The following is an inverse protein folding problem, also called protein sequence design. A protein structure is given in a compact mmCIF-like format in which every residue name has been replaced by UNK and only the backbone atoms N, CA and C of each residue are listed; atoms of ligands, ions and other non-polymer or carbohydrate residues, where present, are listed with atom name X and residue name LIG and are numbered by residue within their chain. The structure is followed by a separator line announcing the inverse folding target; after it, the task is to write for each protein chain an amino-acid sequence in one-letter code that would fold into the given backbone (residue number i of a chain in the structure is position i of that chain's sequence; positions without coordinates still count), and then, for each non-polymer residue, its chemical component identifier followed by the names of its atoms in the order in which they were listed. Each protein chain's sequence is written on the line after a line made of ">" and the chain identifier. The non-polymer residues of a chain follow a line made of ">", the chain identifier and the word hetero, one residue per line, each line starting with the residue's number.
data_IF_678818627830
#
_entry.id   IF_678818627830
#
_cell.length_a   1.000
_cell.length_b   1.000
_cell.length_c   1.000
_cell.angle_alpha   90.00
_cell.angle_beta   90.00
_cell.angle_gamma   90.00
#
_symmetry.space_group_name_H-M   'P 1'
#
loop_
_entity.id
_entity.type
_entity.pdbx_description
1 polymer ?
#
# COMPACT_ATOMS: atom_id res chain seq x y z
N UNK A 1 -19.77 3.88 -16.18
CA UNK A 1 -18.49 4.23 -16.21
C UNK A 1 -17.71 4.31 -17.43
N UNK A 2 -16.58 5.10 -17.02
CA UNK A 2 -15.23 5.46 -17.44
C UNK A 2 -14.53 4.02 -17.78
N UNK A 3 -14.24 3.74 -18.27
CA UNK A 3 -13.12 2.23 -18.64
C UNK A 3 -11.23 3.01 -18.30
N UNK A 4 -10.87 2.02 -17.88
CA UNK A 4 -9.29 2.45 -17.14
C UNK A 4 -8.81 2.51 -18.50
N UNK A 5 -8.08 3.72 -18.78
CA UNK A 5 -7.19 4.17 -19.97
C UNK A 5 -5.79 3.51 -19.42
N UNK A 6 -5.06 3.21 -20.13
CA UNK A 6 -3.50 2.63 -19.94
C UNK A 6 -3.16 3.93 -20.09
N UNK A 7 -2.18 4.13 -19.40
CA UNK A 7 -1.11 5.27 -19.00
C UNK A 7 0.03 4.88 -19.68
N UNK A 8 0.79 4.14 -19.02
CA UNK A 8 2.12 3.57 -18.66
C UNK A 8 2.27 1.43 -18.88
N UNK A 9 2.96 1.24 -19.44
CA UNK A 9 3.39 -0.34 -19.55
C UNK A 9 4.62 -0.62 -19.14
N UNK A 10 5.51 -1.79 -19.59
CA UNK A 10 6.70 -2.09 -19.25
C UNK A 10 7.44 -1.91 -17.70
N UNK A 11 6.33 -1.71 -17.00
CA UNK A 11 6.41 -1.64 -15.31
C UNK A 11 6.80 -2.89 -14.70
N UNK A 12 7.85 -2.95 -13.81
CA UNK A 12 8.31 -4.22 -13.14
C UNK A 12 7.42 -4.70 -11.64
N UNK A 13 6.13 -5.04 -11.92
CA UNK A 13 5.11 -5.64 -10.65
C UNK A 13 5.00 -3.83 -10.24
N UNK A 14 3.97 -3.04 -10.43
CA UNK A 14 4.06 -2.28 -10.24
C UNK A 14 3.23 -1.73 -8.58
N UNK A 15 3.84 -0.93 -7.55
CA UNK A 15 2.64 -0.68 -6.49
C UNK A 15 3.14 1.15 -5.95
N UNK A 16 2.45 1.08 -5.09
CA UNK A 16 2.41 2.29 -4.27
C UNK A 16 2.52 3.65 -5.01
N UNK A 17 1.58 3.54 -5.74
CA UNK A 17 1.56 5.30 -6.92
C UNK A 17 1.32 6.19 -6.04
N UNK A 18 2.53 7.28 -6.46
CA UNK A 18 1.69 8.35 -5.33
C UNK A 18 2.09 9.70 -6.81
N UNK A 19 0.48 10.62 -6.70
CA UNK A 19 0.46 11.45 -7.61
C UNK A 19 1.34 12.74 -7.13
N UNK A 20 1.72 13.23 -7.59
CA UNK A 20 2.88 14.14 -8.07
C UNK A 20 2.34 15.41 -8.08
N UNK A 21 2.62 16.86 -7.58
CA UNK A 21 2.17 18.42 -8.13
C UNK A 21 2.28 18.49 -9.32
N UNK A 22 3.31 18.26 -10.04
CA UNK A 22 3.58 18.34 -11.45
C UNK A 22 2.87 17.62 -12.42
N UNK A 23 1.86 16.26 -11.48
CA UNK A 23 1.35 15.86 -12.86
C UNK A 23 2.02 14.90 -13.30
N UNK A 24 2.46 14.12 -12.21
CA UNK A 24 3.68 13.02 -12.61
C UNK A 24 3.24 11.62 -11.61
N UNK A 25 3.13 10.90 -11.63
CA UNK A 25 2.85 10.41 -10.65
C UNK A 25 4.16 9.01 -10.50
N UNK A 26 5.04 9.02 -8.99
CA UNK A 26 5.83 8.13 -8.69
C UNK A 26 5.40 6.94 -7.99
N UNK A 27 5.42 5.86 -8.52
CA UNK A 27 5.57 4.47 -8.06
C UNK A 27 6.57 3.88 -8.14
N UNK A 28 6.30 2.34 -7.17
CA UNK A 28 7.14 1.48 -6.92
C UNK A 28 7.27 0.47 -7.92
N UNK A 29 8.08 -0.51 -8.16
CA UNK A 29 8.52 -1.64 -9.07
C UNK A 29 9.57 -2.69 -8.59
N UNK A 30 8.19 -3.49 -7.51
CA UNK A 30 8.97 -4.53 -6.82
C UNK A 30 9.79 -5.30 -7.35
N UNK A 31 9.51 -6.11 -8.53
CA UNK A 31 10.83 -6.61 -9.40
C UNK A 31 11.69 -6.23 -10.17
N UNK A 32 11.66 -5.13 -10.10
CA UNK A 32 13.24 -4.26 -10.39
C UNK A 32 13.76 -3.43 -9.27
N UNK A 33 13.63 -3.40 -8.19
CA UNK A 33 13.74 -2.66 -6.87
C UNK A 33 14.02 -1.61 -7.15
N UNK A 34 13.47 -0.83 -7.85
CA UNK A 34 13.16 0.97 -7.89
C UNK A 34 11.68 1.51 -8.01
N UNK A 35 11.94 3.30 -8.01
CA UNK A 35 10.94 4.12 -7.82
C UNK A 35 11.26 4.14 -9.34
N UNK A 36 9.97 4.39 -10.13
CA UNK A 36 9.48 5.23 -11.22
C UNK A 36 8.99 6.11 -11.14
N UNK A 37 9.26 7.37 -12.11
CA UNK A 37 8.43 8.39 -12.67
C UNK A 37 7.74 8.33 -14.05
N UNK A 38 6.45 8.37 -13.71
CA UNK A 38 5.30 8.13 -14.90
C UNK A 38 4.71 9.65 -15.31
N UNK A 39 4.84 10.27 -16.27
CA UNK A 39 4.16 11.68 -16.44
C UNK A 39 3.44 11.42 -17.34
N UNK A 40 2.36 12.83 -17.33
CA UNK A 40 1.11 13.04 -17.39
C UNK A 40 1.01 12.40 -19.47
N UNK A 41 1.92 12.18 -19.95
CA UNK A 41 2.03 11.77 -21.31
C UNK A 41 2.71 9.86 -21.34
N UNK A 42 2.60 9.79 -20.28
CA UNK A 42 2.87 8.40 -20.34
C UNK A 42 4.11 7.63 -20.28
N UNK A 43 5.54 9.16 -20.22
CA UNK A 43 6.36 8.55 -20.18
C UNK A 43 7.20 8.17 -19.25
N UNK A 44 7.73 6.68 -19.30
CA UNK A 44 8.39 6.29 -17.89
C UNK A 44 9.81 6.49 -17.56
N UNK A 45 10.29 6.97 -16.64
CA UNK A 45 12.18 6.93 -16.73
C UNK A 45 11.82 6.60 -14.99
N UNK A 46 13.35 6.08 -14.78
CA UNK A 46 13.99 5.54 -13.24
C UNK A 46 13.96 7.11 -12.21
N UNK A 47 13.50 6.96 -11.16
CA UNK A 47 13.32 7.57 -10.31
C UNK A 47 14.46 7.31 -9.36
N UNK A 48 14.43 6.23 -8.69
CA UNK A 48 15.29 6.35 -7.93
C UNK A 48 15.68 4.49 -8.14
N UNK A 49 16.94 3.78 -7.41
CA UNK A 49 17.51 2.79 -7.63
C UNK A 49 17.32 2.06 -5.85
N UNK A 50 16.00 2.00 -5.51
CA UNK A 50 16.01 1.37 -4.02
C UNK A 50 16.70 0.22 -3.15
N UNK A 51 16.96 -0.75 -4.51
CA UNK A 51 17.11 -2.27 -4.56
C UNK A 51 15.91 -3.56 -3.49
N UNK A 52 16.57 -4.29 -3.68
CA UNK A 52 14.81 -5.13 -2.69
C UNK A 52 13.85 -5.39 -3.70
N UNK A 53 12.61 -4.44 -2.51
CA UNK A 53 11.72 -4.67 -3.14
C UNK A 53 11.02 -3.36 -2.63
N UNK A 54 10.56 -2.06 -3.38
CA UNK A 54 10.30 -1.23 -2.83
C UNK A 54 8.53 -1.44 -3.05
N UNK A 55 7.68 -0.84 -2.32
CA UNK A 55 6.03 -1.09 -2.61
C UNK A 55 5.50 -0.27 -2.06
N UNK A 56 5.09 0.04 -0.92
CA UNK A 56 3.94 1.72 -0.34
C UNK A 56 5.20 2.50 -0.50
N UNK A 57 4.44 3.54 -0.70
CA UNK A 57 5.36 4.98 -1.16
C UNK A 57 4.29 6.25 -0.23
N UNK A 58 4.44 7.25 0.36
CA UNK A 58 3.69 8.15 0.45
C UNK A 58 4.82 9.52 0.62
N UNK A 59 4.28 10.91 0.29
CA UNK A 59 4.42 12.15 0.61
C UNK A 59 4.76 12.14 2.16
N UNK A 60 5.74 12.49 2.68
CA UNK A 60 5.92 13.29 3.51
C UNK A 60 5.89 14.90 4.04
N UNK A 61 5.63 14.79 5.07
CA UNK A 61 5.31 16.88 5.97
C UNK A 61 6.77 17.24 5.07
N UNK A 62 7.90 16.91 5.18
CA UNK A 62 8.96 17.57 4.18
C UNK A 62 9.29 17.77 3.20
N UNK A 63 8.19 17.00 2.48
CA UNK A 63 8.81 16.89 0.80
C UNK A 63 9.08 15.88 0.43
N UNK A 64 9.96 15.07 1.38
CA UNK A 64 10.36 13.59 1.01
C UNK A 64 9.49 12.69 0.92
N UNK A 65 9.39 11.59 0.33
CA UNK A 65 9.19 10.51 0.22
C UNK A 65 9.77 9.13 0.65
N UNK A 66 8.50 8.89 1.89
CA UNK A 66 8.15 7.14 2.49
C UNK A 66 8.08 6.52 1.82
N UNK A 67 9.14 5.15 2.07
CA UNK A 67 8.88 3.56 1.22
C UNK A 67 9.11 2.58 2.17
N UNK A 68 8.10 1.93 2.05
CA UNK A 68 8.35 0.42 2.48
C UNK A 68 9.25 -0.65 1.38
N UNK A 69 10.46 -0.83 2.14
CA UNK A 69 10.97 -1.84 1.08
C UNK A 69 11.25 -3.00 2.04
N UNK A 70 10.30 -4.14 0.90
CA UNK A 70 9.94 -5.50 1.53
C UNK A 70 11.21 -6.43 1.71
N UNK A 71 12.54 -6.25 1.01
CA UNK A 71 13.76 -6.42 0.86
C UNK A 71 13.67 -7.51 -0.43
N UNK A 72 12.80 -7.51 -1.28
CA UNK A 72 12.47 -8.38 -2.58
C UNK A 72 12.06 -9.48 -2.77
N UNK A 73 12.03 -10.15 -3.61
CA UNK A 73 11.30 -11.48 -3.71
C UNK A 73 11.81 -11.95 -4.95
N UNK A 74 11.51 -13.33 -5.32
CA UNK A 74 12.23 -14.19 -6.30
C UNK A 74 11.27 -14.33 -7.39
N UNK A 75 11.21 -13.84 -8.40
CA UNK A 75 10.33 -14.08 -9.60
C UNK A 75 10.76 -15.27 -10.56
N UNK A 76 9.78 -16.26 -11.02
CA UNK A 76 9.73 -17.39 -11.88
C UNK A 76 9.37 -17.02 -12.92
N UNK A 77 9.49 -17.97 -14.12
CA UNK A 77 9.08 -17.54 -15.57
C UNK A 77 7.61 -17.57 -15.60
N UNK A 78 7.14 -17.29 -16.13
CA UNK A 78 5.34 -17.33 -16.24
C UNK A 78 4.71 -17.14 -14.59
N UNK A 79 5.01 -16.72 -13.99
CA UNK A 79 4.03 -16.29 -12.89
C UNK A 79 4.78 -14.68 -12.70
N UNK A 80 3.40 -13.93 -12.62
CA UNK A 80 3.78 -12.22 -12.12
C UNK A 80 4.00 -12.09 -10.90
N UNK A 81 3.42 -12.78 -9.70
CA UNK A 81 3.76 -12.57 -8.19
C UNK A 81 5.12 -13.55 -7.49
N UNK A 82 5.93 -13.14 -6.76
CA UNK A 82 7.26 -13.41 -6.51
C UNK A 82 6.23 -14.96 -5.68
N UNK A 83 7.39 -15.72 -5.92
CA UNK A 83 7.37 -17.09 -4.81
C UNK A 83 8.37 -17.58 -3.62
N UNK A 84 8.17 -16.47 -2.90
CA UNK A 84 9.66 -16.21 -1.78
C UNK A 84 10.38 -14.83 -1.40
N UNK A 85 11.25 -15.51 -0.59
CA UNK A 85 12.42 -14.23 -0.70
C UNK A 85 13.24 -13.88 -1.89
N UNK A 86 13.76 -13.16 -2.29
CA UNK A 86 14.72 -12.71 -2.87
C UNK A 86 16.05 -13.66 -3.01
N UNK A 87 16.80 -14.28 -3.49
CA UNK A 87 17.68 -15.14 -3.07
C UNK A 87 18.71 -14.67 -2.16
N UNK A 88 19.45 -12.95 -2.78
CA UNK A 88 19.93 -12.53 -2.12
C UNK A 88 19.65 -11.48 -0.47
N UNK A 89 18.16 -12.22 -0.35
CA UNK A 89 17.54 -11.28 0.88
C UNK A 89 18.47 -11.13 2.08
N UNK A 90 18.49 -10.02 2.84
CA UNK A 90 18.93 -9.70 3.85
C UNK A 90 18.09 -9.24 5.21
N UNK A 91 17.14 -8.24 4.69
CA UNK A 91 16.38 -7.40 5.65
C UNK A 91 15.64 -7.02 4.80
N UNK A 92 14.77 -6.30 5.31
CA UNK A 92 13.26 -5.34 4.94
C UNK A 92 13.69 -3.78 5.95
N UNK A 93 13.58 -3.05 5.14
CA UNK A 93 13.13 -1.68 6.02
C UNK A 93 12.48 -0.39 5.60
N UNK A 94 12.22 0.22 6.34
CA UNK A 94 11.54 1.98 5.84
C UNK A 94 12.44 2.35 5.15
N UNK A 95 12.73 3.09 4.32
CA UNK A 95 13.72 3.92 3.71
C UNK A 95 12.84 5.21 3.44
N UNK A 96 13.88 6.44 3.47
CA UNK A 96 13.33 7.81 2.94
C UNK A 96 13.98 8.07 1.85
N UNK A 97 13.71 8.68 0.33
CA UNK A 97 13.57 9.23 -0.70
C UNK A 97 13.97 10.36 -1.08
N UNK A 98 14.92 11.18 -0.90
CA UNK A 98 14.68 12.62 -1.68
C UNK A 98 14.01 12.96 -2.90
N UNK A 99 12.88 13.77 -2.72
CA UNK A 99 11.95 14.06 -3.87
C UNK A 99 12.81 14.27 -4.92
N UNK A 100 13.41 14.79 -5.05
CA UNK A 100 14.41 15.63 -6.32
C UNK A 100 15.31 14.83 -6.60
N UNK A 101 16.24 14.11 -6.14
CA UNK A 101 17.30 13.56 -6.03
C UNK A 101 16.89 12.21 -6.44
N UNK A 102 16.24 11.51 -5.65
CA UNK A 102 15.84 9.83 -5.84
C UNK A 102 16.69 9.43 -4.68
N UNK A 103 17.65 10.25 -3.82
CA UNK A 103 18.91 9.55 -2.80
C UNK A 103 18.16 9.04 -2.00
N UNK A 104 18.81 7.59 -1.48
CA UNK A 104 17.54 6.64 -0.39
C UNK A 104 18.66 6.39 1.04
N UNK A 105 17.89 6.98 1.84
CA UNK A 105 18.34 6.74 3.44
C UNK A 105 17.72 5.60 3.67
N UNK A 106 17.88 4.54 4.52
CA UNK A 106 17.41 3.60 5.44
C UNK A 106 16.81 4.47 6.83
N UNK A 107 15.67 4.50 7.58
CA UNK A 107 15.17 4.81 8.17
C UNK A 107 15.26 3.76 9.50
N UNK A 108 14.65 2.80 9.47
CA UNK A 108 14.13 1.44 10.24
C UNK A 108 14.34 0.29 9.26
N UNK A 109 15.11 -1.14 10.02
CA UNK A 109 14.68 -2.29 9.92
C UNK A 109 14.50 -3.42 10.96
N UNK A 110 14.09 -2.62 11.73
CA UNK A 110 13.70 -3.49 13.38
C UNK A 110 12.68 -2.21 13.85
N UNK A 111 11.74 -3.20 14.52
CA UNK A 111 11.34 -2.71 16.07
C UNK A 111 11.68 -3.25 17.04
N UNK A 112 11.77 -3.11 18.20
CA UNK A 112 11.79 -3.85 19.11
C UNK A 112 12.32 -4.80 19.53
N UNK A 113 13.68 -4.89 18.98
CA UNK A 113 14.50 -5.90 18.49
C UNK A 113 14.46 -7.15 18.17
N UNK A 114 13.03 -6.94 17.06
CA UNK A 114 12.78 -7.78 16.21
C UNK A 114 12.86 -7.12 14.55
N UNK A 115 13.04 -8.11 13.58
CA UNK A 115 13.58 -7.25 11.91
C UNK A 115 12.00 -7.20 11.60
N UNK A 116 11.94 -5.87 10.71
CA UNK A 116 10.55 -5.62 9.82
C UNK A 116 11.06 -6.98 8.91
N UNK A 117 10.08 -7.38 8.26
CA UNK A 117 9.45 -8.97 7.58
C UNK A 117 9.63 -8.93 5.70
N UNK A 118 8.20 -7.90 5.87
CA UNK A 118 7.98 -7.49 4.58
C UNK A 118 6.91 -6.10 4.92
N UNK A 119 8.01 -4.46 4.90
CA UNK A 119 7.23 -3.85 5.25
C UNK A 119 6.31 -3.66 3.95
N UNK A 120 4.94 -3.33 3.58
CA UNK A 120 3.96 -3.48 2.83
C UNK A 120 3.53 -1.94 2.15
N UNK A 121 2.76 -1.06 3.08
CA UNK A 121 1.72 0.12 2.80
C UNK A 121 1.76 1.25 3.97
N UNK A 122 1.83 2.38 4.09
CA UNK A 122 1.49 3.11 4.71
C UNK A 122 1.06 4.28 4.50
N UNK A 123 0.38 5.13 5.75
CA UNK A 123 -0.56 6.67 5.66
C UNK A 123 -0.36 7.23 6.16
N UNK A 124 0.30 8.42 6.39
CA UNK A 124 0.42 9.81 7.12
C UNK A 124 -0.93 9.86 8.44
N UNK A 125 -0.73 10.20 9.50
CA UNK A 125 -1.44 10.86 10.28
C UNK A 125 -1.30 12.47 10.00
N UNK A 126 -2.03 13.42 10.46
CA UNK A 126 -1.93 14.90 10.97
C UNK A 126 -0.97 15.26 11.40
N UNK A 127 -0.02 14.79 12.52
CA UNK A 127 0.50 14.83 13.34
C UNK A 127 1.95 14.49 12.91
N UNK A 128 2.31 14.31 11.71
CA UNK A 128 3.30 14.05 10.71
C UNK A 128 3.97 13.02 11.14
N UNK A 129 3.24 11.68 11.89
CA UNK A 129 3.81 10.28 11.57
C UNK A 129 3.43 9.42 11.20
N UNK A 130 3.46 8.12 10.75
CA UNK A 130 3.01 7.19 9.60
C UNK A 130 2.82 6.51 10.09
N UNK A 131 1.77 5.30 9.83
CA UNK A 131 0.98 4.04 10.35
C UNK A 131 1.63 3.41 8.45
N UNK A 132 2.08 2.17 9.18
CA UNK A 132 2.39 1.52 8.21
C UNK A 132 2.62 -0.42 8.41
N UNK A 133 2.16 -1.34 7.57
CA UNK A 133 2.06 -2.73 7.18
C UNK A 133 3.16 -3.24 7.22
N UNK A 134 3.20 -4.36 7.64
CA UNK A 134 4.20 -5.37 7.93
C UNK A 134 3.68 -6.17 6.91
N UNK A 135 3.55 -7.21 6.20
CA UNK A 135 2.83 -8.29 5.31
C UNK A 135 3.16 -9.77 6.11
N UNK A 136 4.44 -9.39 6.61
CA UNK A 136 5.37 -11.32 6.92
C UNK A 136 5.59 -11.68 5.63
N UNK A 137 6.64 -12.19 5.48
CA UNK A 137 7.64 -12.73 4.27
C UNK A 137 7.03 -14.58 3.91
N UNK A 138 6.72 -14.77 3.39
CA UNK A 138 6.41 -16.00 3.02
C UNK A 138 7.31 -16.86 1.90
N UNK A 139 7.62 -17.91 2.61
CA UNK A 139 8.68 -19.18 2.36
C UNK A 139 7.83 -20.20 2.19
N UNK A 140 8.88 -21.08 1.36
CA UNK A 140 8.26 -22.65 0.75
C UNK A 140 6.70 -23.63 2.06
N UNK A 141 7.34 -23.21 3.40
CA UNK A 141 6.36 -23.88 3.92
C UNK A 141 6.03 -23.46 5.38
N UNK A 142 6.36 -21.78 5.42
CA UNK A 142 5.94 -21.44 6.73
C UNK A 142 5.87 -19.93 5.81
N UNK A 143 5.41 -18.77 6.72
CA UNK A 143 5.69 -17.38 6.67
C UNK A 143 5.56 -16.72 8.30
N UNK A 144 6.13 -15.86 7.68
CA UNK A 144 6.49 -14.69 8.97
C UNK A 144 4.63 -14.02 9.34
N UNK A 145 4.24 -13.92 10.64
CA UNK A 145 3.33 -13.00 10.93
C UNK A 145 3.77 -11.61 10.46
N UNK A 146 3.07 -10.78 10.05
CA UNK A 146 2.42 -9.62 9.67
C UNK A 146 2.58 -8.78 11.05
N UNK A 147 2.50 -7.23 11.02
CA UNK A 147 2.07 -6.26 12.08
C UNK A 147 1.60 -5.46 11.46
N UNK A 148 1.35 -4.54 12.52
CA UNK A 148 1.00 -2.89 12.29
C UNK A 148 1.23 -2.13 13.05
N UNK A 149 2.49 -0.90 12.39
CA UNK A 149 3.52 -0.36 13.14
C UNK A 149 2.88 1.68 12.74
N UNK A 150 3.68 2.09 14.18
CA UNK A 150 3.33 3.86 13.42
C UNK A 150 5.07 3.73 14.21
N UNK A 151 5.53 4.78 12.78
CA UNK A 151 6.87 5.37 13.01
C UNK A 151 6.66 6.94 12.77
N UNK A 152 7.87 7.52 13.10
CA UNK A 152 8.16 8.99 12.73
C UNK A 152 9.59 9.41 11.02
N UNK A 153 9.34 9.77 10.61
CA UNK A 153 9.57 10.03 9.22
C UNK A 153 11.42 10.69 9.41
N UNK A 154 11.70 10.77 10.69
CA UNK A 154 13.32 11.70 11.19
C UNK A 154 13.80 10.20 11.53
N UNK A 155 13.32 8.88 11.29
CA UNK A 155 14.36 7.80 12.03
C UNK A 155 14.10 7.76 13.84
N UNK A 156 13.66 8.25 14.45
CA UNK A 156 14.12 8.65 15.93
C UNK A 156 12.71 7.88 16.53
N UNK A 157 11.85 7.04 15.74
CA UNK A 157 10.91 6.42 17.22
C UNK A 157 10.19 5.40 16.23
N UNK A 158 9.81 3.85 16.21
CA UNK A 158 9.19 3.11 15.52
C UNK A 158 8.17 2.42 16.79
N UNK A 159 7.21 1.95 16.43
CA UNK A 159 6.43 1.35 17.79
C UNK A 159 5.53 0.06 17.07
N UNK A 160 5.39 -1.38 17.24
CA UNK A 160 4.84 -2.20 16.96
C UNK A 160 3.55 -1.91 17.73
N UNK A 161 2.05 -1.75 17.00
CA UNK A 161 0.58 -1.09 17.40
C UNK A 161 0.15 -2.79 17.66
N UNK A 162 0.09 -3.54 16.94
CA UNK A 162 -0.48 -4.45 16.64
C UNK A 162 0.23 -6.26 15.86
N UNK A 163 0.54 -6.76 16.90
CA UNK A 163 1.15 -8.16 16.27
C UNK A 163 0.61 -9.21 17.18
N UNK A 164 0.18 -10.53 16.94
CA UNK A 164 0.70 -10.93 15.19
C UNK A 164 -0.57 -10.80 14.12
N UNK A 165 -0.62 -10.72 13.20
CA UNK A 165 -1.34 -10.26 11.88
C UNK A 165 -1.15 -11.41 10.93
N UNK A 166 -2.23 -11.61 10.15
CA UNK A 166 -1.65 -13.19 9.12
C UNK A 166 -1.11 -12.46 7.95
N UNK A 167 -1.65 -11.29 7.64
CA UNK A 167 -0.58 -10.70 5.88
C UNK A 167 -1.73 -9.64 5.67
N UNK A 168 -1.47 -8.64 6.84
CA UNK A 168 -1.86 -6.53 6.65
C UNK A 168 -0.99 -6.19 4.95
N UNK A 169 -1.69 -5.88 4.67
CA UNK A 169 -1.37 -5.20 3.40
C UNK A 169 -1.54 -3.13 3.10
N UNK A 170 -2.75 -3.18 2.29
CA UNK A 170 -2.94 -2.25 2.35
C UNK A 170 -3.84 -1.50 3.88
N UNK A 171 -3.37 0.20 3.90
CA UNK A 171 -3.92 0.62 5.15
C UNK A 171 -4.21 1.97 4.36
N UNK A 172 -5.42 2.57 5.69
CA UNK A 172 -5.67 3.98 5.70
C UNK A 172 -6.40 4.90 6.27
N UNK A 173 -6.56 6.18 7.11
CA UNK A 173 -7.24 6.55 7.71
C UNK A 173 -8.57 6.88 7.00
N UNK A 174 -9.68 7.09 8.20
CA UNK A 174 -10.77 7.53 8.08
C UNK A 174 -10.68 9.21 7.99
N UNK A 175 -11.29 9.94 6.82
CA UNK A 175 -11.40 11.26 7.28
C UNK A 175 -10.85 12.34 8.22
N UNK A 176 -11.51 11.75 9.44
CA UNK A 176 -11.26 12.28 10.62
C UNK A 176 -10.10 11.80 11.37
N UNK A 177 -9.61 10.77 10.36
CA UNK A 177 -8.54 9.82 11.12
C UNK A 177 -8.42 9.48 12.62
N UNK A 178 -10.18 9.18 12.65
CA UNK A 178 -10.07 8.37 14.32
C UNK A 178 -10.02 6.98 13.80
N UNK A 179 -10.11 5.87 12.96
CA UNK A 179 -9.93 4.88 12.27
C UNK A 179 -9.07 4.97 11.19
N UNK A 180 -8.19 3.44 11.44
CA UNK A 180 -7.87 3.12 10.84
C UNK A 180 -7.62 1.78 10.03
N UNK A 181 -8.04 1.74 8.62
CA UNK A 181 -8.42 0.70 7.89
C UNK A 181 -6.97 -0.25 7.52
N UNK A 182 -7.42 -1.35 7.37
CA UNK A 182 -6.54 -2.35 7.28
C UNK A 182 -7.13 -3.60 6.14
N UNK A 183 -6.34 -3.75 5.06
CA UNK A 183 -6.86 -4.84 3.80
C UNK A 183 -5.26 -6.26 4.33
N UNK A 184 -6.21 -7.42 4.83
CA UNK A 184 -5.35 -8.61 4.78
C UNK A 184 -5.92 -9.26 3.60
N UNK A 185 -4.44 -9.94 3.07
CA UNK A 185 -4.60 -10.11 1.69
C UNK A 185 -4.82 -11.78 1.66
N UNK A 186 -4.41 -12.98 2.88
CA UNK A 186 -4.47 -14.12 2.87
C UNK A 186 -6.04 -14.47 3.42
N UNK A 187 -6.75 -13.35 3.74
CA UNK A 187 -8.02 -13.77 4.84
C UNK A 187 -8.66 -13.06 3.53
N UNK A 188 -8.31 -12.08 3.05
CA UNK A 188 -9.60 -11.32 2.04
C UNK A 188 -10.92 -10.59 2.65
N UNK A 189 -9.80 -10.00 4.20
CA UNK A 189 -10.54 -9.58 4.99
C UNK A 189 -10.44 -7.73 5.19
N UNK A 190 -11.24 -7.08 5.23
CA UNK A 190 -10.83 -5.24 5.48
C UNK A 190 -11.28 -5.18 7.17
N UNK A 191 -10.29 -4.76 8.25
CA UNK A 191 -9.91 -4.53 9.51
C UNK A 191 -10.14 -3.14 9.52
N UNK A 192 -11.00 -2.68 10.74
CA UNK A 192 -10.65 -1.38 11.20
C UNK A 192 -10.09 -1.33 12.74
N UNK A 193 -9.43 -0.31 13.06
CA UNK A 193 -8.77 -0.27 14.36
C UNK A 193 -9.32 1.43 14.76
N UNK A 194 -9.86 1.33 15.87
CA UNK A 194 -10.02 2.60 16.39
C UNK A 194 -8.89 3.81 16.89
N UNK A 195 -8.59 4.74 16.75
CA UNK A 195 -6.99 5.46 16.74
C UNK A 195 -7.52 6.19 17.93
N UNK A 196 -6.88 6.13 19.22
CA UNK A 196 -7.21 6.93 20.35
C UNK A 196 -6.26 8.41 20.36
N UNK A 197 -4.75 8.55 19.83
CA UNK A 197 -4.12 9.06 19.22
C UNK A 197 -3.00 8.83 18.11
N UNK A 198 -2.29 9.89 17.84
CA UNK A 198 -0.92 9.36 16.99
C UNK A 198 -0.50 8.51 17.30
N UNK A 199 -0.09 7.27 16.83
CA UNK A 199 0.60 5.90 16.91
C UNK A 199 -0.14 5.55 18.26
N UNK A 200 -1.53 4.73 18.65
CA UNK A 200 -2.25 4.84 19.25
C UNK A 200 -3.53 4.42 19.23
N UNK A 201 -3.38 2.64 19.15
CA UNK A 201 -4.72 2.07 19.04
C UNK A 201 -5.50 1.74 19.81
N UNK A 202 -6.64 2.11 19.77
CA UNK A 202 -7.97 1.33 20.94
C UNK A 202 -7.56 -0.34 21.57
N UNK A 203 -8.15 -0.66 22.88
CA UNK A 203 -7.37 -2.02 22.84
C UNK A 203 -8.88 -2.16 22.51
N UNK A 204 -8.75 -3.29 21.65
CA UNK A 204 -10.48 -4.06 21.13
C UNK A 204 -10.75 -4.52 21.83
N UNK A 205 -11.92 -5.39 21.54
CA UNK A 205 -12.39 -7.00 22.39
C UNK A 205 -11.58 -7.70 21.71
N UNK A 206 -10.97 -8.67 22.57
CA UNK A 206 -9.71 -9.79 22.58
C UNK A 206 -10.15 -10.46 21.73
N UNK A 207 -9.87 -10.43 20.47
CA UNK A 207 -9.50 -11.71 19.29
C UNK A 207 -8.24 -12.34 19.52
N UNK A 208 -8.39 -14.17 19.66
CA UNK A 208 -6.77 -14.67 19.81
C UNK A 208 -6.27 -14.59 18.61
N UNK A 209 -6.27 -13.50 17.94
CA UNK A 209 -5.24 -13.27 16.67
C UNK A 209 -4.92 -11.31 16.80
N UNK A 210 -5.92 -10.86 16.26
CA UNK A 210 -5.09 -9.30 16.47
C UNK A 210 -6.79 -8.79 17.36
N UNK A 211 -6.83 -7.18 17.83
CA UNK A 211 -7.70 -6.62 18.37
C UNK A 211 -8.29 -6.06 17.15
N UNK A 212 -8.45 -5.88 16.17
CA UNK A 212 -9.26 -5.33 14.68
C UNK A 212 -10.71 -5.55 14.72
N UNK A 213 -11.38 -4.75 14.68
CA UNK A 213 -12.86 -5.27 14.31
C UNK A 213 -13.20 -5.92 12.45
N UNK A 214 -13.34 -6.83 12.27
CA UNK A 214 -14.02 -6.69 10.46
C UNK A 214 -14.96 -6.31 9.90
N UNK A 215 -14.20 -5.39 8.96
CA UNK A 215 -15.22 -4.58 8.39
C UNK A 215 -16.19 -5.38 7.06
N UNK A 216 -15.41 -5.77 6.29
CA UNK A 216 -16.02 -6.54 4.96
C UNK A 216 -14.92 -7.79 5.13
N UNK A 217 -15.28 -8.48 3.73
CA UNK A 217 -14.88 -9.29 3.08
C UNK A 217 -15.05 -9.58 1.37
N UNK A 218 -14.15 -10.49 1.28
CA UNK A 218 -14.67 -10.27 -0.66
C UNK A 218 -15.68 -11.38 -0.70
N UNK A 219 -16.28 -11.25 -1.54
CA UNK A 219 -17.09 -12.79 -1.84
C UNK A 219 -16.67 -14.08 -1.85
N UNK A 220 -17.19 -14.87 -1.73
CA UNK A 220 -16.53 -16.68 -1.91
C UNK A 220 -15.59 -16.73 -3.44
N UNK A 221 -14.51 -16.88 -3.02
CA UNK A 221 -13.29 -17.67 -4.77
C UNK A 221 -12.67 -17.09 -4.25
N UNK A 222 -11.43 -17.18 -5.73
CA UNK A 222 -10.09 -17.09 -5.29
C UNK A 222 -10.37 -15.29 -4.98
N UNK A 223 -9.87 -14.61 -3.96
CA UNK A 223 -9.54 -13.43 -4.01
C UNK A 223 -8.64 -13.40 -2.64
N UNK A 224 -7.70 -12.56 -2.67
CA UNK A 224 -7.14 -11.50 -1.75
C UNK A 224 -7.06 -10.02 -1.69
N UNK A 225 -7.29 -9.24 -0.54
CA UNK A 225 -6.48 -7.79 -0.55
C UNK A 225 -5.42 -7.39 -0.44
N UNK A 226 -5.21 -6.26 -1.47
CA UNK A 226 -4.22 -5.83 -1.48
C UNK A 226 -3.98 -4.15 -0.77
N UNK A 227 -3.36 -2.84 -1.41
CA UNK A 227 -3.76 -1.85 -1.28
C UNK A 227 -5.27 -1.11 -1.26
N UNK A 228 -5.41 -0.46 -0.47
CA UNK A 228 -6.61 0.58 -0.43
C UNK A 228 -6.48 1.96 -0.53
N UNK A 229 -7.20 2.56 -1.00
CA UNK A 229 -7.54 4.15 -0.39
C UNK A 229 -8.79 4.28 0.01
N UNK A 230 -9.08 5.48 1.06
CA UNK A 230 -10.35 5.99 1.25
C UNK A 230 -10.63 6.64 0.71
N UNK A 231 -12.01 7.22 0.71
CA UNK A 231 -12.69 8.20 -0.08
C UNK A 231 -13.28 9.26 0.93
N UNK A 232 -13.56 10.56 -0.06
CA UNK A 232 -13.97 11.40 0.55
C UNK A 232 -15.51 11.29 1.80
N UNK A 233 -15.70 10.20 1.12
CA UNK A 233 -17.55 10.12 1.75
C UNK A 233 -17.22 8.80 2.86
N UNK A 234 -15.79 8.59 2.75
CA UNK A 234 -15.36 7.41 4.02
C UNK A 234 -15.80 6.11 3.42
N UNK A 235 -15.72 5.97 2.76
CA UNK A 235 -15.98 4.22 1.80
C UNK A 235 -14.52 3.68 1.81
N UNK A 236 -13.65 3.27 1.60
CA UNK A 236 -12.79 2.48 1.29
C UNK A 236 -13.24 1.33 -0.01
N UNK A 237 -11.91 2.04 -0.60
CA UNK A 237 -11.65 1.64 -2.50
C UNK A 237 -10.68 0.46 -1.94
N UNK A 238 -10.58 -0.89 -2.37
CA UNK A 238 -10.01 -1.89 -1.91
C UNK A 238 -9.28 -3.00 -3.52
N UNK A 239 -7.98 -2.69 -3.69
CA UNK A 239 -7.72 -3.61 -4.57
C UNK A 239 -7.74 -5.09 -4.34
N UNK A 240 -8.13 -6.13 -5.45
CA UNK A 240 -9.07 -6.92 -4.93
C UNK A 240 -8.17 -8.39 -5.73
N UNK A 241 -7.59 -8.71 -5.81
CA UNK A 241 -6.48 -9.72 -6.43
C UNK A 241 -6.99 -10.76 -6.73
N UNK A 242 -6.95 -11.84 -8.09
CA UNK A 242 -7.28 -12.14 -8.75
C UNK A 242 -8.67 -12.75 -9.18
N UNK A 243 -9.44 -11.22 -9.00
CA UNK A 243 -11.20 -11.08 -9.49
C UNK A 243 -10.69 -10.03 -10.71
N UNK A 244 -9.46 -9.26 -10.87
CA UNK A 244 -9.23 -7.90 -11.77
C UNK A 244 -10.37 -6.89 -11.21
N UNK A 245 -10.53 -6.25 -10.21
CA UNK A 245 -11.60 -5.45 -9.62
C UNK A 245 -11.04 -4.42 -8.17
N UNK A 246 -11.30 -3.57 -8.80
CA UNK A 246 -11.34 -2.79 -7.10
C UNK A 246 -12.88 -2.52 -6.40
N UNK A 247 -12.70 -3.15 -5.08
CA UNK A 247 -13.79 -3.41 -4.42
C UNK A 247 -14.33 -2.11 -3.76
N UNK A 248 -15.25 -1.27 -3.76
CA UNK A 248 -15.48 -0.32 -2.85
C UNK A 248 -16.20 -0.70 -1.72
N UNK A 249 -16.07 -0.55 -0.41
CA UNK A 249 -16.70 -0.82 0.85
C UNK A 249 -17.23 0.64 1.76
N UNK A 250 -18.38 0.12 1.78
CA UNK A 250 -19.22 1.43 3.20
C UNK A 250 -17.84 1.13 4.27
N UNK A 251 -18.05 1.97 5.23
CA UNK A 251 -17.50 2.03 6.29
C UNK A 251 -18.47 0.42 7.33
N UNK A 252 -19.44 0.64 6.95
CA UNK A 252 -20.27 -0.67 7.68
C UNK A 252 -20.23 -1.74 6.95
N UNK A 253 -19.39 -1.61 6.17
CA UNK A 253 -18.70 -2.76 5.30
C UNK A 253 -19.68 -3.81 4.12
N UNK A 254 -20.94 -2.50 3.52
CA UNK A 254 -21.26 -3.47 2.56
C UNK A 254 -20.76 -2.87 1.11
N UNK A 255 -20.62 -4.02 0.74
CA UNK A 255 -20.10 -3.76 -0.82
C UNK A 255 -20.78 -2.55 -1.46
N UNK A 256 -20.71 -1.54 -2.03
CA UNK A 256 -21.08 -0.30 -2.29
C UNK A 256 -21.12 -0.18 -3.96
N UNK A 257 -19.81 -1.03 -4.27
CA UNK A 257 -19.21 -1.12 -6.11
C UNK A 257 -18.15 -1.98 -6.24
N UNK A 258 -18.04 -2.63 -7.39
CA UNK A 258 -17.01 -3.46 -7.64
C UNK A 258 -16.91 -2.68 -9.23
N UNK A 259 -15.44 -2.07 -9.53
CA UNK A 259 -14.98 -1.24 -10.93
C UNK A 259 -14.31 -2.76 -11.22
N UNK A 260 -14.47 -3.42 -12.55
CA UNK A 260 -13.54 -4.00 -13.40
C UNK A 260 -12.39 -3.31 -13.84
N UNK A 261 -11.22 -3.73 -13.88
CA UNK A 261 -10.05 -2.85 -14.02
C UNK A 261 -9.23 -4.21 -14.93
N UNK A 262 -8.78 -4.04 -16.56
CA UNK A 262 -8.38 -4.89 -17.28
C UNK A 262 -6.59 -5.95 -16.98
N UNK A 263 -7.02 -5.87 -15.53
CA UNK A 263 -5.34 -7.04 -15.25
C UNK A 263 -6.48 -7.99 -13.68
N UNK A 264 -5.73 -8.42 -13.57
CA UNK A 264 -6.39 -9.67 -12.45
C UNK A 264 -5.54 -9.43 -11.10
N UNK A 265 -4.32 -8.96 -11.11
CA UNK A 265 -3.95 -8.08 -9.99
C UNK A 265 -4.04 -6.45 -9.99
N UNK A 266 -4.98 -5.87 -9.96
CA UNK A 266 -4.32 -4.74 -9.69
C UNK A 266 -4.26 -4.49 -8.07
N UNK A 267 -3.16 -4.00 -7.58
CA UNK A 267 -2.62 -3.79 -6.23
C UNK A 267 -2.66 -2.70 -5.63
N UNK A 268 -2.59 -1.49 -5.83
CA UNK A 268 -2.71 -0.22 -5.49
C UNK A 268 -3.59 0.95 -6.55
N UNK A 269 -4.31 1.70 -5.90
CA UNK A 269 -5.03 2.87 -5.80
C UNK A 269 -5.03 3.73 -5.19
N UNK A 270 -4.36 5.25 -5.93
CA UNK A 270 -4.35 6.54 -5.47
C UNK A 270 -4.75 7.95 -6.60
N UNK A 271 -5.00 8.80 -5.57
CA UNK A 271 -6.20 9.70 -6.52
C UNK A 271 -5.41 11.21 -6.45
N UNK A 272 -5.91 11.88 -7.47
CA UNK A 272 -5.19 13.19 -7.62
C UNK A 272 -6.77 14.43 -8.72
N UNK A 273 -6.01 15.26 -8.99
CA UNK A 273 -6.59 16.23 -9.39
C UNK A 273 -7.47 16.96 -8.11
N UNK A 274 -8.03 17.90 -8.94
CA UNK A 274 -8.47 19.49 -8.33
C UNK A 274 -9.89 19.06 -7.25
N UNK A 275 -10.79 18.48 -8.17
CA UNK A 275 -11.68 17.34 -7.84
C UNK A 275 -11.45 15.90 -6.91
N UNK A 276 -9.67 15.54 -6.97
CA UNK A 276 -9.80 14.01 -6.28
C UNK A 276 -10.43 13.17 -6.93
N UNK A 277 -10.95 12.78 -8.26
CA UNK A 277 -11.73 11.91 -9.17
C UNK A 277 -10.41 11.27 -9.88
N UNK A 278 -9.38 11.54 -10.55
CA UNK A 278 -8.49 10.92 -11.20
C UNK A 278 -7.92 9.93 -10.20
N UNK A 279 -8.17 8.77 -10.65
CA UNK A 279 -7.91 7.46 -10.16
C UNK A 279 -6.49 7.00 -11.04
N UNK A 280 -5.48 6.45 -10.16
CA UNK A 280 -4.19 5.83 -10.90
C UNK A 280 -4.32 4.81 -10.42
N UNK A 281 -3.96 3.49 -11.01
CA UNK A 281 -4.29 2.23 -10.27
C UNK A 281 -2.87 1.42 -11.08
N UNK A 282 -2.29 0.59 -10.13
CA UNK A 282 -1.30 -0.44 -10.62
C UNK A 282 -1.96 -1.63 -11.21
N UNK A 283 -1.47 -2.19 -12.00
CA UNK A 283 -2.07 -3.35 -12.88
C UNK A 283 -1.12 -4.48 -13.04
N UNK A 284 -0.82 -5.26 -12.13
CA UNK A 284 0.54 -5.69 -11.86
C UNK A 284 1.14 -6.84 -12.53
N UNK A 285 -0.27 -7.99 -13.35
CA UNK A 285 0.30 -8.91 -13.74
C UNK A 285 0.78 -8.42 -15.11
N UNK A 286 0.24 -7.42 -15.37
CA UNK A 286 0.50 -6.85 -16.97
C UNK A 286 1.83 -5.74 -17.26
N UNK A 287 2.00 -5.42 -15.75
CA UNK A 287 3.18 -4.07 -15.51
C UNK A 287 2.37 -2.83 -15.93
N UNK A 288 1.66 -2.29 -15.50
CA UNK A 288 0.77 -1.04 -15.74
C UNK A 288 0.76 -0.32 -15.39
N UNK A 289 0.59 0.78 -15.53
CA UNK A 289 -0.18 2.06 -14.78
C UNK A 289 -1.69 2.21 -15.55
N UNK A 290 -2.63 1.83 -14.94
CA UNK A 290 -3.66 2.90 -15.38
C UNK A 290 -4.52 4.11 -14.46
N UNK A 291 -5.22 4.16 -15.44
CA UNK A 291 -5.95 6.05 -15.33
C UNK A 291 -7.31 6.19 -15.51
N UNK A 292 -8.26 6.27 -14.66
CA UNK A 292 -10.11 6.23 -14.85
C UNK A 292 -10.51 8.23 -13.88
N UNK A 293 -11.77 8.54 -14.42
CA UNK A 293 -12.44 9.27 -13.34
C UNK A 293 -13.23 8.17 -12.42
N UNK A 294 -13.03 8.37 -11.34
CA UNK A 294 -13.60 7.54 -10.26
C UNK A 294 -15.17 8.74 -9.73
N UNK A 295 -16.07 7.90 -9.64
CA UNK A 295 -17.13 8.51 -9.06
C UNK A 295 -17.59 9.21 -8.33
N UNK A 296 -16.73 8.70 -6.97
CA UNK A 296 -16.70 9.32 -5.69
C UNK A 296 -15.07 10.37 -5.58
N UNK A 297 -14.83 11.23 -5.03
CA UNK A 297 -13.89 11.88 -4.57
C UNK A 297 -12.97 10.77 -3.73
N UNK A 298 -11.68 10.68 -4.06
CA UNK A 298 -11.06 10.21 -2.73
C UNK A 298 -10.46 11.27 -2.02
N UNK A 299 -9.97 10.24 -0.92
CA UNK A 299 -9.79 11.69 0.19
C UNK A 299 -8.60 12.33 0.09
N UNK A 300 -8.57 13.84 0.25
CA UNK A 300 -7.35 14.04 -0.24
C UNK A 300 -6.26 13.62 1.33
N UNK A 301 -5.50 12.85 0.76
CA UNK A 301 -3.95 13.12 2.08
C UNK A 301 -3.59 13.78 2.67
N UNK A 302 -2.46 14.11 3.66
CA UNK A 302 -2.62 14.70 4.69
C UNK A 302 -1.10 15.99 4.11
N UNK A 303 -0.66 15.35 3.17
CA UNK A 303 0.50 15.97 2.47
C UNK A 303 0.68 15.65 1.07
N UNK A 304 -0.52 15.04 0.59
CA UNK A 304 -0.38 15.19 -0.97
C UNK A 304 -1.06 16.60 -1.54
#
# INVERSE_FOLDING_TARGET
>A
MDQVKILATGLGFPEGPVAMPDGSVILTEIRHGRCSRVTADGKVSVFSDTKGGPNGLALAPDGSLILCNNGGSRYVEGRSMGVGPHPDYKHSSIQKLDAKTGAVTTLYTECDGHKLSAPNDLVFDKAGGFYFTDLGKRYARHRDHGGIYYALPDGSKITCLNYPFLSPNGCGLSPDGKVLYVADTVSARLYAFDVEAPGKLAKGVASWAHSGRVVGGAPPGPAGFDSLAVLANGNIAVATLSTGKITEFSPQGAIVREVSVPDIYPTNICFCGADMRTAYITLSDKGQLGVMQWPTPGLKLNYN
#
